data_IF_785717249512
#
_entry.id   IF_785717249512
#
_cell.length_a   1.000
_cell.length_b   1.000
_cell.length_c   1.000
_cell.angle_alpha   90.00
_cell.angle_beta   90.00
_cell.angle_gamma   90.00
#
_symmetry.space_group_name_H-M   'P 1'
#
loop_
_entity.id
_entity.type
_entity.pdbx_description
1 polymer ?
#
# COMPACT_ATOMS: atom_id res chain seq x y z
N UNK A 1 0.72 -8.92 7.67
CA UNK A 1 1.63 -8.36 8.17
C UNK A 1 2.31 -7.16 7.29
N UNK A 2 3.26 -7.71 6.42
CA UNK A 2 3.98 -7.59 5.29
C UNK A 2 3.14 -7.13 4.01
N UNK A 3 2.16 -7.58 3.74
CA UNK A 3 1.26 -6.35 2.89
C UNK A 3 0.87 -5.27 3.81
N UNK A 4 0.43 -5.03 4.51
CA UNK A 4 0.44 -3.57 4.94
C UNK A 4 1.52 -3.13 5.46
N UNK A 5 2.63 -3.07 5.64
CA UNK A 5 4.18 -2.66 5.76
C UNK A 5 3.99 -2.00 4.35
N UNK A 6 3.87 -2.65 3.17
CA UNK A 6 4.34 -2.53 1.84
C UNK A 6 3.25 -1.36 1.73
N UNK A 7 2.29 -2.07 1.62
CA UNK A 7 0.91 -0.48 1.55
C UNK A 7 1.48 0.63 1.92
N UNK A 8 1.87 0.88 3.32
CA UNK A 8 2.35 2.01 3.55
C UNK A 8 3.10 2.68 3.03
N UNK A 9 4.43 1.35 2.54
CA UNK A 9 5.98 2.04 2.21
C UNK A 9 5.79 2.71 1.19
N UNK A 10 4.54 2.24 -0.24
CA UNK A 10 4.35 2.92 -1.13
C UNK A 10 3.16 4.37 -1.06
N UNK A 11 2.10 4.40 0.15
CA UNK A 11 1.97 5.57 0.11
C UNK A 11 2.79 6.18 -0.06
N UNK A 12 4.02 6.21 1.50
CA UNK A 12 4.56 7.19 1.25
C UNK A 12 5.65 7.84 0.72
N UNK A 13 6.11 6.99 -0.35
CA UNK A 13 6.79 7.18 -1.65
C UNK A 13 5.86 7.90 -2.83
N UNK A 14 4.53 7.85 -2.77
CA UNK A 14 3.81 8.80 -3.64
C UNK A 14 3.53 9.90 -3.14
N UNK A 15 3.87 9.67 -1.56
CA UNK A 15 3.10 11.36 -0.81
C UNK A 15 4.51 12.29 -0.80
N UNK A 16 5.61 11.71 -1.21
CA UNK A 16 6.99 11.78 -0.98
C UNK A 16 7.63 12.90 -2.42
N UNK A 17 6.81 11.65 -3.46
CA UNK A 17 7.03 12.64 -4.65
C UNK A 17 5.88 12.91 -5.53
N UNK A 18 4.56 13.46 -4.66
CA UNK A 18 3.79 13.90 -5.25
C UNK A 18 3.66 15.61 -6.12
N UNK A 19 5.27 15.80 -5.75
CA UNK A 19 5.30 17.58 -6.29
C UNK A 19 6.67 16.82 -7.45
N UNK A 20 7.23 16.09 -7.28
CA UNK A 20 8.31 15.53 -8.25
C UNK A 20 7.61 15.48 -10.04
N UNK A 21 8.18 16.41 -10.18
CA UNK A 21 8.25 16.70 -12.17
C UNK A 21 9.33 15.92 -12.70
N UNK A 22 10.22 15.75 -12.32
CA UNK A 22 11.40 15.36 -12.78
C UNK A 22 12.04 14.27 -11.78
N UNK A 23 11.60 12.98 -12.56
CA UNK A 23 12.12 11.56 -11.94
C UNK A 23 13.42 11.24 -12.28
N UNK A 24 14.38 10.12 -11.96
CA UNK A 24 15.70 9.84 -12.87
C UNK A 24 15.06 9.55 -13.95
N UNK A 25 13.92 8.99 -14.54
CA UNK A 25 13.63 8.49 -15.52
C UNK A 25 13.31 9.80 -16.38
N UNK A 26 13.36 10.83 -16.46
CA UNK A 26 13.32 11.88 -16.99
C UNK A 26 11.41 12.54 -17.72
N UNK A 27 10.51 12.52 -16.82
CA UNK A 27 9.68 12.28 -16.58
C UNK A 27 8.94 12.43 -14.92
N UNK A 28 7.69 13.35 -14.80
CA UNK A 28 6.98 13.36 -13.41
C UNK A 28 6.84 12.08 -12.96
N UNK A 29 6.97 11.88 -11.53
CA UNK A 29 6.49 10.79 -11.05
C UNK A 29 4.98 10.24 -11.02
N UNK A 30 5.27 8.69 -11.21
CA UNK A 30 3.60 8.31 -11.54
C UNK A 30 3.22 7.38 -10.37
N UNK A 31 2.03 7.93 -9.47
CA UNK A 31 1.33 6.83 -8.62
C UNK A 31 1.62 5.32 -8.85
N UNK A 32 1.66 5.07 -7.91
CA UNK A 32 2.37 3.55 -7.81
C UNK A 32 1.03 3.36 -6.45
N UNK A 33 0.60 2.02 -7.00
CA UNK A 33 -0.35 1.03 -6.20
C UNK A 33 0.28 -0.44 -5.66
N UNK A 34 -0.08 -0.32 -4.64
CA UNK A 34 0.15 -2.19 -4.13
C UNK A 34 -1.56 -3.54 -4.66
N UNK A 35 -0.81 -4.15 -5.42
CA UNK A 35 -1.89 -5.35 -5.58
C UNK A 35 -2.02 -6.30 -4.53
N UNK A 36 -2.72 -6.96 -4.14
CA UNK A 36 -2.86 -8.13 -2.93
C UNK A 36 -3.39 -9.02 -3.84
N UNK A 37 -3.13 -10.43 -4.20
CA UNK A 37 -3.48 -11.95 -4.38
C UNK A 37 -3.77 -12.67 -2.98
N UNK A 38 -4.87 -13.15 -3.05
CA UNK A 38 -5.19 -13.63 -1.92
C UNK A 38 -4.78 -15.48 -2.37
N UNK A 39 -3.74 -15.68 -1.28
CA UNK A 39 -2.89 -17.42 -1.14
C UNK A 39 -4.27 -17.96 -0.63
N UNK A 40 -5.30 -18.44 -1.52
CA UNK A 40 -6.34 -19.32 -1.57
C UNK A 40 -5.98 -20.81 -1.45
N UNK A 41 -4.79 -21.27 -0.51
CA UNK A 41 -4.76 -23.00 -0.69
C UNK A 41 -5.87 -23.91 -1.06
N UNK A 42 -5.80 -24.50 -1.95
CA UNK A 42 -6.46 -25.88 -2.51
C UNK A 42 -6.72 -26.73 -1.57
N UNK A 43 -5.90 -26.41 -0.25
CA UNK A 43 -5.98 -27.62 0.83
C UNK A 43 -6.80 -27.37 1.29
N UNK A 44 -7.68 -28.42 2.25
CA UNK A 44 -8.66 -28.32 3.37
C UNK A 44 -7.66 -28.07 4.69
N UNK A 45 -7.92 -27.13 4.97
CA UNK A 45 -7.37 -26.61 6.60
C UNK A 45 -8.10 -27.60 7.61
N UNK A 46 -7.22 -27.65 8.96
CA UNK A 46 -7.72 -28.69 10.17
C UNK A 46 -8.63 -28.85 10.09
N UNK A 47 -9.86 -28.25 9.85
CA UNK A 47 -11.21 -28.14 10.15
C UNK A 47 -12.10 -28.67 8.91
N UNK A 48 -11.41 -28.70 8.19
CA UNK A 48 -12.19 -29.12 6.90
C UNK A 48 -12.81 -27.76 5.73
N UNK A 49 -12.63 -26.52 6.35
CA UNK A 49 -13.14 -25.52 5.22
C UNK A 49 -11.47 -24.86 4.55
N UNK A 50 -11.17 -24.31 3.56
CA UNK A 50 -10.62 -23.76 2.73
C UNK A 50 -9.16 -23.63 3.76
N UNK A 51 -7.82 -23.70 3.32
CA UNK A 51 -6.97 -23.26 3.99
C UNK A 51 -6.53 -22.08 3.61
N UNK A 52 -7.09 -20.83 4.46
CA UNK A 52 -7.16 -19.70 4.39
C UNK A 52 -5.56 -18.92 4.94
N UNK A 53 -4.77 -18.93 3.61
CA UNK A 53 -3.36 -19.03 3.65
C UNK A 53 -2.45 -17.10 3.25
N UNK A 54 -3.70 -16.48 4.29
CA UNK A 54 -3.56 -14.79 4.27
C UNK A 54 -3.34 -13.94 2.76
N UNK A 55 -2.84 -12.92 2.91
CA UNK A 55 -2.72 -12.09 1.42
C UNK A 55 -1.38 -11.65 1.71
N UNK A 56 -0.70 -11.93 0.62
CA UNK A 56 0.66 -11.20 0.45
C UNK A 56 0.22 -10.30 -0.78
N UNK A 57 1.13 -9.34 -0.78
CA UNK A 57 1.42 -8.10 -1.55
C UNK A 57 2.29 -8.62 -2.59
N UNK A 58 1.22 -8.68 -3.89
CA UNK A 58 2.20 -9.82 -5.06
C UNK A 58 3.31 -8.49 -5.81
N UNK A 59 2.49 -7.33 -6.14
CA UNK A 59 3.28 -6.18 -7.05
C UNK A 59 3.06 -5.06 -6.24
N UNK A 60 4.21 -4.05 -7.11
CA UNK A 60 3.53 -2.49 -6.82
C UNK A 60 3.36 -2.39 -8.90
N UNK A 61 2.26 -1.49 -9.18
CA UNK A 61 1.92 -1.36 -10.39
C UNK A 61 1.97 0.14 -10.19
N UNK A 62 1.75 0.47 -11.43
CA UNK A 62 1.69 2.07 -11.88
C UNK A 62 0.44 1.85 -11.98
N UNK A 63 -0.29 3.72 -11.38
CA UNK A 63 -1.50 3.88 -11.76
C UNK A 63 -1.24 4.58 -13.27
N UNK A 64 -2.30 3.79 -14.18
CA UNK A 64 -2.36 4.21 -15.54
C UNK A 64 -2.93 5.44 -15.93
N UNK A 65 -3.72 6.00 -15.19
CA UNK A 65 -4.32 7.74 -15.33
C UNK A 65 -3.48 8.45 -15.75
N UNK A 66 -3.68 9.34 -16.42
CA UNK A 66 -3.39 10.11 -17.24
C UNK A 66 -2.37 11.38 -16.59
N UNK A 67 -1.62 11.72 -16.53
CA UNK A 67 -0.30 12.65 -15.73
C UNK A 67 -0.99 14.66 -16.02
N UNK A 68 -1.49 14.82 -15.04
CA UNK A 68 -2.41 16.07 -15.11
C UNK A 68 -1.50 17.28 -15.77
N UNK A 69 -1.84 18.13 -16.83
CA UNK A 69 -1.14 19.05 -17.14
C UNK A 69 -1.70 19.99 -16.74
N UNK A 70 -0.61 21.09 -16.10
CA UNK A 70 -0.94 22.14 -15.53
C UNK A 70 0.11 23.74 -16.41
N UNK A 71 -0.95 24.53 -16.56
CA UNK A 71 -0.46 25.96 -17.29
C UNK A 71 0.76 26.20 -16.31
N UNK A 72 1.88 26.50 -16.17
CA UNK A 72 2.68 27.19 -15.45
C UNK A 72 3.78 27.83 -16.07
N UNK A 73 3.52 29.20 -16.80
CA UNK A 73 4.73 29.75 -17.67
C UNK A 73 5.86 30.33 -17.25
N UNK A 74 6.47 29.61 -15.85
CA UNK A 74 7.46 30.50 -15.54
C UNK A 74 8.33 28.90 -14.74
N UNK A 75 7.71 27.70 -15.06
CA UNK A 75 8.04 26.52 -14.22
C UNK A 75 9.68 26.11 -15.12
N UNK A 76 10.31 25.54 -14.57
CA UNK A 76 11.64 24.66 -15.33
C UNK A 76 11.59 23.72 -16.04
N UNK A 77 10.53 23.47 -15.67
CA UNK A 77 9.99 21.72 -16.57
C UNK A 77 9.18 21.94 -17.51
N UNK A 78 8.25 23.54 -17.15
CA UNK A 78 7.28 23.72 -18.73
C UNK A 78 8.04 23.27 -19.88
N UNK A 79 6.82 23.35 -21.04
CA UNK A 79 6.67 22.84 -22.55
C UNK A 79 7.02 24.00 -22.98
N UNK A 80 6.78 24.33 -24.24
CA UNK A 80 6.98 25.36 -25.08
C UNK A 80 5.69 26.36 -25.49
N UNK A 81 4.25 26.03 -24.45
CA UNK A 81 3.00 26.47 -24.37
C UNK A 81 2.91 27.04 -23.06
N UNK A 82 4.25 26.55 -21.97
CA UNK A 82 3.93 26.85 -21.01
C UNK A 82 3.24 25.55 -19.89
N UNK A 83 2.84 24.18 -20.45
CA UNK A 83 2.29 23.81 -19.77
C UNK A 83 3.35 22.97 -18.64
N UNK A 84 3.25 22.19 -17.63
CA UNK A 84 4.13 21.07 -16.78
C UNK A 84 3.14 19.71 -16.68
N UNK A 85 3.64 19.06 -16.92
CA UNK A 85 3.09 17.65 -16.40
C UNK A 85 3.09 17.21 -14.86
N UNK A 86 2.10 17.12 -14.13
CA UNK A 86 2.58 16.91 -12.64
C UNK A 86 1.78 15.49 -12.51
N UNK A 87 3.06 15.26 -11.54
CA UNK A 87 2.73 13.15 -11.05
C UNK A 87 1.24 13.36 -10.67
N UNK A 88 0.44 12.32 -10.96
CA UNK A 88 -0.87 11.65 -10.83
C UNK A 88 -1.27 11.53 -9.38
N UNK A 89 -0.60 12.11 -8.29
CA UNK A 89 -0.49 11.83 -6.82
C UNK A 89 -1.66 13.20 -6.35
N UNK A 90 -2.40 12.03 -5.77
CA UNK A 90 -3.06 13.18 -4.96
C UNK A 90 -2.95 13.10 -2.99
N UNK A 91 -2.70 14.29 -3.07
CA UNK A 91 -1.96 14.05 -1.32
C UNK A 91 -3.15 13.81 -0.47
N UNK A 92 -4.54 14.42 -0.45
CA UNK A 92 -5.70 14.24 0.34
C UNK A 92 -5.98 12.47 0.77
N UNK A 93 -5.76 11.90 -0.90
CA UNK A 93 -6.43 10.65 -0.89
C UNK A 93 -5.35 9.78 -0.10
N UNK A 94 -4.20 10.10 -0.88
CA UNK A 94 -2.81 9.56 0.03
C UNK A 94 -2.75 9.27 1.71
N UNK A 95 -2.85 10.49 1.95
CA UNK A 95 -3.21 10.81 3.30
C UNK A 95 -3.88 9.66 4.11
N UNK A 96 -5.30 9.53 3.53
CA UNK A 96 -6.20 8.96 3.72
C UNK A 96 -5.92 7.55 3.65
N UNK A 97 -5.16 6.99 2.61
CA UNK A 97 -5.06 5.97 2.43
C UNK A 97 -4.05 5.03 3.44
N UNK A 98 -2.75 6.37 3.61
CA UNK A 98 -1.90 5.61 4.63
C UNK A 98 -2.84 5.70 6.07
N UNK A 99 -3.89 6.33 6.51
CA UNK A 99 -4.40 6.28 7.93
C UNK A 99 -5.20 4.72 7.82
N UNK A 100 -5.51 5.05 6.67
CA UNK A 100 -6.54 3.71 6.86
C UNK A 100 -5.60 2.31 6.73
N UNK A 101 -4.41 2.34 6.31
CA UNK A 101 -3.03 1.14 5.67
C UNK A 101 -2.37 0.95 7.51
N UNK A 102 -2.25 2.44 7.72
CA UNK A 102 -2.13 2.45 9.24
C UNK A 102 -3.02 1.55 10.46
N UNK A 103 -4.29 1.79 10.33
CA UNK A 103 -4.99 1.42 10.78
C UNK A 103 -5.75 -0.26 11.03
N UNK A 104 -5.25 -0.48 9.79
CA UNK A 104 -5.44 -1.91 9.14
C UNK A 104 -4.31 -3.11 9.96
N UNK A 105 -2.92 -2.48 10.64
CA UNK A 105 -1.81 -2.83 10.39
C UNK A 105 -1.84 -3.08 12.23
N UNK A 106 -2.01 -1.76 12.72
CA UNK A 106 -2.45 -1.93 14.13
C UNK A 106 -3.49 -3.14 14.77
N UNK A 107 -4.72 -3.02 14.06
CA UNK A 107 -5.92 -4.20 14.48
C UNK A 107 -5.39 -5.36 13.78
N UNK A 108 -4.46 -5.35 12.84
CA UNK A 108 -4.10 -6.73 12.55
C UNK A 108 -2.87 -7.33 13.77
N UNK A 109 -2.06 -6.48 14.40
CA UNK A 109 -0.99 -6.34 15.42
C UNK A 109 -1.78 -6.88 16.74
N UNK A 110 -2.91 -6.19 16.75
CA UNK A 110 -3.42 -6.59 18.45
C UNK A 110 -4.59 -7.90 17.98
N UNK A 111 -4.99 -8.71 16.87
CA UNK A 111 -4.91 -9.66 16.87
C UNK A 111 -4.24 -10.75 16.93
N UNK A 112 -3.11 -10.44 16.78
CA UNK A 112 -2.21 -11.66 16.36
C UNK A 112 -1.64 -11.23 18.29
N UNK A 113 -1.64 -10.50 18.64
CA UNK A 113 -1.42 -10.83 20.32
C UNK A 113 -2.47 -11.29 21.10
N UNK A 114 -3.36 -11.16 20.58
CA UNK A 114 -4.73 -11.61 21.67
C UNK A 114 -4.92 -13.05 20.64
N UNK A 115 -4.23 -13.71 20.19
CA UNK A 115 -4.33 -15.35 19.42
C UNK A 115 -3.42 -15.72 20.44
N UNK A 116 -1.89 -14.81 20.13
CA UNK A 116 -0.85 -16.07 21.25
C UNK A 116 -1.46 -15.66 22.78
N UNK A 117 -1.94 -14.25 23.43
CA UNK A 117 -2.42 -14.80 24.45
C UNK A 117 -3.21 -15.80 24.86
N UNK A 118 -4.26 -16.18 23.90
CA UNK A 118 -5.62 -17.06 23.80
C UNK A 118 -4.60 -18.65 24.15
N UNK A 119 -3.22 -18.79 23.43
CA UNK A 119 -2.85 -19.53 23.17
C UNK A 119 -2.00 -20.30 24.08
N UNK A 120 -1.18 -19.39 24.69
CA UNK A 120 -0.47 -19.50 25.82
C UNK A 120 -1.23 -19.63 27.30
N UNK A 121 -2.43 -19.08 27.44
CA UNK A 121 -3.72 -19.37 28.57
C UNK A 121 -3.98 -21.20 28.34
N UNK A 122 -4.11 -21.18 27.06
CA UNK A 122 -4.90 -23.26 26.68
C UNK A 122 -3.50 -23.79 27.25
N UNK A 123 -2.20 -23.37 26.90
CA UNK A 123 -1.23 -24.60 27.20
C UNK A 123 -0.97 -24.51 28.20
N UNK A 124 -1.31 -23.09 29.25
CA UNK A 124 -1.30 -23.30 30.62
C UNK A 124 -2.61 -23.95 31.42
N UNK A 125 -3.47 -24.31 31.08
CA UNK A 125 -4.24 -25.27 31.18
C UNK A 125 -4.02 -26.26 30.41
N UNK A 126 -3.56 -27.22 29.59
CA UNK A 126 -3.11 -28.31 29.19
C UNK A 126 -2.20 -29.02 30.15
N UNK A 127 -1.06 -28.19 31.28
CA UNK A 127 -0.51 -28.41 31.66
C UNK A 127 -0.88 -29.00 33.34
N UNK A 128 -2.07 -28.12 33.83
CA UNK A 128 -2.72 -28.44 34.93
C UNK A 128 -3.21 -29.92 35.11
#
# INVERSE_FOLDING_TARGET
MSAERLRMEVIANNIANANTTRSANGGPYRRQDVVFEELLGAAAGPFGGPDLRGVVAVERVEDPTELPRVHQPGHPDADAEGFVRMPNVQLPIEMVNLLTATRAYEANLRAAQTFRQMNEQALVLLRS
#
